data_IF_534857850253
#
_entry.id   IF_534857850253
#
_cell.length_a   1.000
_cell.length_b   1.000
_cell.length_c   1.000
_cell.angle_alpha   90.00
_cell.angle_beta   90.00
_cell.angle_gamma   90.00
#
_symmetry.space_group_name_H-M   'P 1'
#
loop_
_entity.id
_entity.type
_entity.pdbx_description
1 polymer ?
#
# COMPACT_ATOMS: atom_id res chain seq x y z
N UNK A 1 0.60 -26.08 0.14
CA UNK A 1 1.42 -24.59 0.86
C UNK A 1 0.11 -24.24 1.16
N UNK A 2 0.43 -23.41 2.70
CA UNK A 2 -0.29 -22.51 3.18
C UNK A 2 -0.68 -21.23 2.40
N UNK A 3 -1.94 -20.77 1.85
CA UNK A 3 -2.00 -19.39 1.47
C UNK A 3 -1.66 -18.11 2.15
N UNK A 4 -0.74 -17.61 1.22
CA UNK A 4 -0.33 -16.10 2.00
C UNK A 4 -1.51 -15.48 2.69
N UNK A 5 -2.32 -15.66 2.36
CA UNK A 5 -3.83 -15.06 3.14
C UNK A 5 -3.54 -14.07 4.86
N UNK A 6 -2.67 -15.55 5.40
CA UNK A 6 -2.51 -15.07 6.99
C UNK A 6 -1.15 -14.96 7.12
N UNK A 7 -0.50 -13.78 6.02
CA UNK A 7 0.89 -13.43 7.16
C UNK A 7 0.73 -11.88 7.30
N UNK A 8 0.59 -11.45 8.40
CA UNK A 8 0.14 -9.91 8.72
C UNK A 8 1.21 -9.33 8.34
N UNK A 9 1.61 -7.79 7.75
CA UNK A 9 2.69 -6.82 7.93
C UNK A 9 2.22 -5.70 8.51
N UNK A 10 3.25 -5.64 9.75
CA UNK A 10 3.10 -4.36 10.74
C UNK A 10 3.88 -3.01 9.97
N UNK A 11 3.09 -2.18 9.53
CA UNK A 11 3.04 -0.96 9.10
C UNK A 11 3.44 0.43 10.07
N UNK A 12 4.64 0.67 11.07
CA UNK A 12 4.74 1.70 11.38
C UNK A 12 4.01 3.31 10.49
N UNK A 13 3.49 3.69 11.23
CA UNK A 13 3.19 5.45 10.82
C UNK A 13 2.84 5.99 12.30
N UNK A 14 3.50 7.44 11.70
CA UNK A 14 3.07 8.79 12.92
C UNK A 14 1.48 8.75 12.99
N UNK A 15 1.14 9.74 14.08
CA UNK A 15 -0.44 9.21 13.86
C UNK A 15 -0.48 10.78 13.04
N UNK A 16 0.23 11.23 12.41
CA UNK A 16 -0.26 12.91 11.83
C UNK A 16 -0.04 12.19 10.34
N UNK A 17 0.41 10.89 10.38
CA UNK A 17 0.56 10.23 8.35
C UNK A 17 -0.84 9.38 8.64
N UNK A 18 -0.78 9.19 9.65
CA UNK A 18 -2.26 8.28 9.68
C UNK A 18 -3.71 8.87 9.79
N UNK A 19 -3.73 9.39 9.88
CA UNK A 19 -5.10 10.70 9.95
C UNK A 19 -4.80 11.13 8.26
N UNK A 20 -3.44 11.66 7.82
CA UNK A 20 -3.55 12.22 6.48
C UNK A 20 -3.95 10.91 5.17
N UNK A 21 -2.98 10.08 5.76
CA UNK A 21 -3.38 8.88 4.57
C UNK A 21 -4.75 8.14 5.06
N UNK A 22 -5.69 8.34 6.09
CA UNK A 22 -7.19 8.04 5.88
C UNK A 22 -8.01 8.76 5.27
N UNK A 23 -7.73 10.46 5.47
CA UNK A 23 -8.87 11.25 4.88
C UNK A 23 -8.65 10.48 3.45
N UNK A 24 -7.05 10.74 3.31
CA UNK A 24 -6.65 10.25 1.52
C UNK A 24 -7.54 8.97 0.92
N UNK A 25 -7.39 8.12 1.66
CA UNK A 25 -8.46 6.60 1.22
C UNK A 25 -9.71 6.86 1.59
N UNK A 26 -9.98 7.52 2.42
CA UNK A 26 -11.65 7.99 2.91
C UNK A 26 -11.96 8.53 1.28
N UNK A 27 -11.69 9.74 0.83
CA UNK A 27 -11.83 10.73 -0.12
C UNK A 27 -11.78 9.28 -1.37
N UNK A 28 -10.99 8.88 -1.19
CA UNK A 28 -11.24 7.69 -2.78
C UNK A 28 -11.87 6.96 -3.13
N UNK A 29 -12.47 6.63 -1.55
CA UNK A 29 -13.99 5.05 -1.32
C UNK A 29 -14.90 6.10 -1.93
N UNK A 30 -15.27 7.30 -1.82
CA UNK A 30 -15.93 7.88 -2.08
C UNK A 30 -16.34 8.64 -3.36
N UNK A 31 -15.23 8.79 -4.08
CA UNK A 31 -14.91 9.54 -5.53
C UNK A 31 -14.48 9.03 -6.49
N UNK A 32 -14.29 7.53 -6.33
CA UNK A 32 -12.82 6.73 -6.95
C UNK A 32 -11.75 7.15 -7.66
N UNK A 33 -11.47 8.23 -7.56
CA UNK A 33 -10.58 9.18 -7.75
C UNK A 33 -8.81 9.45 -6.68
N UNK A 34 -8.38 8.93 -6.96
CA UNK A 34 -6.85 9.12 -6.33
C UNK A 34 -6.31 10.30 -6.77
N UNK A 35 -6.17 11.56 -6.41
CA UNK A 35 -5.49 12.39 -6.58
C UNK A 35 -4.98 13.63 -5.19
N UNK A 36 -3.67 13.77 -5.49
CA UNK A 36 -3.59 14.60 -4.26
C UNK A 36 -3.74 16.06 -4.34
N UNK A 37 -4.35 16.35 -3.07
CA UNK A 37 -5.17 17.36 -3.18
C UNK A 37 -4.18 18.85 -2.16
N UNK A 38 -3.52 18.09 -1.43
CA UNK A 38 -2.75 18.51 0.00
C UNK A 38 -1.52 18.33 -0.23
N UNK A 39 -0.38 18.81 0.04
CA UNK A 39 1.24 18.35 -0.19
C UNK A 39 1.79 17.74 0.75
N UNK A 40 0.42 17.54 2.03
CA UNK A 40 0.95 16.83 3.22
C UNK A 40 0.46 14.91 2.89
N UNK A 41 -0.49 14.95 2.20
CA UNK A 41 -0.66 13.78 1.37
C UNK A 41 0.35 13.14 0.86
N UNK A 42 0.83 13.90 -0.34
CA UNK A 42 2.26 13.01 -1.20
C UNK A 42 3.30 13.09 -0.35
N UNK A 43 3.41 14.18 0.94
CA UNK A 43 4.50 13.46 1.70
C UNK A 43 4.15 12.25 2.85
N UNK A 44 3.11 11.89 3.54
CA UNK A 44 2.54 11.24 3.70
C UNK A 44 2.74 9.88 2.64
N UNK A 45 2.51 9.62 1.84
CA UNK A 45 2.58 8.62 0.85
C UNK A 45 3.81 8.67 0.54
N UNK A 46 4.62 9.35 0.40
CA UNK A 46 6.27 9.17 -0.20
C UNK A 46 7.12 8.32 1.53
N UNK A 47 6.51 8.73 2.53
CA UNK A 47 6.94 8.17 3.37
C UNK A 47 6.59 6.47 3.56
N UNK A 48 4.77 6.72 3.33
CA UNK A 48 4.48 5.02 3.37
C UNK A 48 5.43 4.14 2.00
N UNK A 49 5.71 4.58 1.14
CA UNK A 49 6.26 4.11 0.00
C UNK A 49 7.83 3.11 1.14
N UNK A 50 8.76 4.63 1.18
CA UNK A 50 9.62 3.97 2.19
C UNK A 50 9.37 2.99 2.74
N UNK A 51 8.37 3.03 3.75
CA UNK A 51 8.11 1.68 4.80
C UNK A 51 8.05 0.46 4.05
N UNK A 52 7.32 0.54 2.95
CA UNK A 52 6.90 -0.74 2.11
C UNK A 52 8.49 -1.22 1.55
N UNK A 53 8.59 -0.73 0.95
CA UNK A 53 9.98 -0.94 0.32
C UNK A 53 11.21 -1.54 1.16
N UNK A 54 11.14 -1.08 2.38
CA UNK A 54 12.04 -1.82 3.95
C UNK A 54 11.46 -3.11 4.39
N UNK A 55 9.71 -3.28 4.65
CA UNK A 55 9.19 -4.17 5.20
C UNK A 55 9.52 -5.74 3.60
N UNK A 56 8.54 -5.20 2.56
CA UNK A 56 8.39 -6.22 1.19
C UNK A 56 10.21 -7.02 0.89
N UNK A 57 11.23 -6.02 0.86
CA UNK A 57 12.45 -6.66 0.46
C UNK A 57 12.43 -7.71 -0.49
N UNK A 58 11.50 -7.35 -1.58
CA UNK A 58 11.19 -8.01 -2.84
C UNK A 58 12.69 -8.66 -3.47
N UNK A 59 12.55 -9.69 -4.44
CA UNK A 59 13.71 -9.17 -4.84
C UNK A 59 13.25 -8.45 -6.21
N UNK A 60 14.17 -7.50 -6.71
CA UNK A 60 13.73 -6.94 -7.90
C UNK A 60 14.19 -7.09 -9.30
N UNK A 61 14.88 -8.85 -8.71
CA UNK A 61 15.45 -8.87 -10.63
C UNK A 61 14.00 -10.52 -10.96
N UNK A 62 13.82 -10.32 -11.83
CA UNK A 62 13.00 -11.78 -12.31
C UNK A 62 11.87 -12.15 -11.53
N UNK A 63 11.43 -12.11 -10.35
CA UNK A 63 10.22 -12.64 -10.20
C UNK A 63 9.43 -11.12 -9.63
N UNK A 64 9.19 -10.38 -9.65
CA UNK A 64 8.37 -8.90 -8.90
C UNK A 64 7.54 -9.22 -9.99
N UNK A 65 7.01 -9.15 -11.04
CA UNK A 65 5.92 -8.90 -11.94
C UNK A 65 4.95 -10.11 -11.85
N UNK A 66 5.68 -11.60 -11.26
CA UNK A 66 4.55 -12.52 -11.32
C UNK A 66 4.44 -12.35 -9.84
N UNK A 67 4.90 -12.02 -9.08
CA UNK A 67 5.03 -11.46 -7.38
C UNK A 67 3.20 -10.84 -7.70
N UNK A 68 3.78 -10.01 -7.93
CA UNK A 68 2.65 -8.78 -8.07
C UNK A 68 0.89 -9.44 -8.74
N UNK A 69 1.61 -9.69 -9.93
CA UNK A 69 0.39 -11.11 -11.21
C UNK A 69 -0.60 -11.52 -9.67
N UNK A 70 0.25 -12.42 -9.07
CA UNK A 70 -0.10 -12.87 -8.27
C UNK A 70 -0.88 -12.39 -7.00
N UNK A 71 -0.48 -11.32 -6.47
CA UNK A 71 -1.07 -10.69 -5.01
C UNK A 71 -2.16 -10.03 -5.61
N UNK A 72 -2.33 -9.78 -7.17
CA UNK A 72 -3.65 -9.15 -7.55
C UNK A 72 -4.74 -9.82 -7.47
N UNK A 73 -4.39 -11.38 -8.39
CA UNK A 73 -5.28 -12.78 -8.35
C UNK A 73 -5.86 -12.94 -7.21
N UNK A 74 -5.26 -12.63 -6.14
CA UNK A 74 -5.44 -13.00 -4.59
C UNK A 74 -6.52 -12.06 -4.03
N UNK A 75 -6.79 -10.89 -4.39
CA UNK A 75 -7.28 -9.69 -4.26
C UNK A 75 -8.59 -9.70 -4.50
N UNK A 76 -8.40 -9.42 -6.21
CA UNK A 76 -9.81 -9.21 -6.74
C UNK A 76 -10.86 -10.63 -6.64
N UNK A 77 -11.96 -9.55 -6.23
CA UNK A 77 -13.41 -9.46 -5.68
C UNK A 77 -13.76 -10.84 -7.29
N UNK A 78 -13.96 -11.79 -7.38
CA UNK A 78 -14.56 -12.45 -8.40
C UNK A 78 -15.25 -11.88 -9.43
#
# INVERSE_FOLDING_TARGET
MPSPLNTTISIPLSLDEAVVLFEFVRRFSDTDTLAIEDQAEQRALWNLCCVFEKHLNLPMEGNYAEILRMARDRLRDE
#
